data_IF_573886342915
#
_entry.id   IF_573886342915
#
_cell.length_a   1.000
_cell.length_b   1.000
_cell.length_c   1.000
_cell.angle_alpha   90.00
_cell.angle_beta   90.00
_cell.angle_gamma   90.00
#
_symmetry.space_group_name_H-M   'P 1'
#
loop_
_entity.id
_entity.type
_entity.pdbx_description
1 polymer ?
#
# COMPACT_ATOMS: atom_id res chain seq x y z
N UNK A 1 -21.23 -6.68 -4.93
CA UNK A 1 -21.01 -6.00 -3.15
C UNK A 1 -20.79 -7.14 -2.42
N UNK A 2 -19.83 -7.49 -1.31
CA UNK A 2 -19.68 -8.40 -0.66
C UNK A 2 -20.30 -8.11 0.78
N UNK A 3 -21.36 -8.70 1.53
CA UNK A 3 -21.41 -8.22 2.69
C UNK A 3 -20.37 -9.31 4.02
N UNK A 4 -19.75 -8.18 4.68
CA UNK A 4 -19.51 -8.79 5.61
C UNK A 4 -19.72 -8.62 7.12
N UNK A 5 -19.60 -9.19 8.05
CA UNK A 5 -20.34 -9.13 9.50
C UNK A 5 -19.07 -9.09 10.39
N UNK A 6 -18.82 -8.06 11.10
CA UNK A 6 -18.32 -7.76 12.18
C UNK A 6 -18.78 -7.49 13.12
N UNK A 7 -17.87 -8.12 14.52
CA UNK A 7 -18.19 -7.88 16.19
C UNK A 7 -17.10 -6.83 16.78
N UNK A 8 -17.71 -6.35 17.12
CA UNK A 8 -16.78 -4.94 17.75
C UNK A 8 -16.81 -4.79 19.36
N UNK A 9 -15.89 -5.10 20.02
CA UNK A 9 -16.32 -4.75 21.53
C UNK A 9 -15.70 -3.13 21.94
N UNK A 10 -16.23 -2.71 22.51
CA UNK A 10 -16.33 -1.43 22.28
C UNK A 10 -16.49 -0.84 24.19
N UNK A 11 -15.84 0.08 24.94
CA UNK A 11 -16.18 0.68 26.38
C UNK A 11 -17.66 1.20 25.75
N UNK A 12 -18.26 1.13 27.24
CA UNK A 12 -19.61 0.92 27.18
C UNK A 12 -19.65 2.69 26.46
N UNK A 13 -19.43 3.49 27.37
CA UNK A 13 -19.42 5.08 26.94
C UNK A 13 -19.32 5.27 25.58
N UNK A 14 -18.18 5.27 24.95
CA UNK A 14 -17.87 4.89 23.73
C UNK A 14 -18.48 4.27 22.83
N UNK A 15 -19.17 3.35 22.94
CA UNK A 15 -20.66 2.52 22.27
C UNK A 15 -21.73 3.50 22.21
N UNK A 16 -21.99 4.21 23.20
CA UNK A 16 -22.99 4.89 23.26
C UNK A 16 -22.84 6.15 22.39
N UNK A 17 -22.04 7.04 22.70
CA UNK A 17 -21.80 8.03 22.23
C UNK A 17 -21.45 7.94 20.44
N UNK A 18 -20.67 6.73 20.08
CA UNK A 18 -20.71 6.45 18.54
C UNK A 18 -21.83 5.88 18.42
N UNK A 19 -22.92 5.59 18.64
CA UNK A 19 -24.08 5.23 18.48
C UNK A 19 -25.12 6.25 17.99
N UNK A 20 -24.98 7.34 19.07
CA UNK A 20 -25.16 8.76 18.75
C UNK A 20 -25.06 9.59 17.70
N UNK A 21 -24.14 9.79 17.68
CA UNK A 21 -23.29 10.23 16.31
C UNK A 21 -23.56 9.72 15.20
N UNK A 22 -24.13 8.21 15.00
CA UNK A 22 -24.11 7.46 13.92
C UNK A 22 -23.35 7.26 13.54
N UNK A 23 -21.90 6.96 14.03
CA UNK A 23 -20.91 6.24 13.48
C UNK A 23 -20.73 4.92 13.10
N UNK A 24 -21.84 4.17 14.44
CA UNK A 24 -22.09 3.00 14.12
C UNK A 24 -22.65 2.40 12.84
N UNK A 25 -22.97 3.38 11.98
CA UNK A 25 -23.82 2.67 10.70
C UNK A 25 -23.03 2.05 10.01
N UNK A 26 -23.81 1.73 8.92
CA UNK A 26 -22.74 0.58 7.30
C UNK A 26 -21.82 2.19 6.65
N UNK A 27 -22.97 2.71 6.07
CA UNK A 27 -22.25 3.96 5.36
C UNK A 27 -21.04 4.94 6.05
N UNK A 28 -21.45 5.24 7.09
CA UNK A 28 -20.61 6.03 8.25
C UNK A 28 -18.81 4.93 8.34
N UNK A 29 -19.28 3.92 8.79
CA UNK A 29 -18.23 2.50 8.41
C UNK A 29 -17.57 2.48 7.27
N UNK A 30 -18.34 2.33 6.47
CA UNK A 30 -17.81 2.29 5.08
C UNK A 30 -16.55 3.48 4.49
N UNK A 31 -17.49 4.80 4.85
CA UNK A 31 -16.77 5.65 4.91
C UNK A 31 -15.54 6.12 5.35
N UNK A 32 -15.47 5.48 6.92
CA UNK A 32 -14.39 5.88 7.86
C UNK A 32 -12.86 4.65 6.89
N UNK A 33 -13.62 3.31 7.32
CA UNK A 33 -12.92 2.40 6.48
C UNK A 33 -12.09 2.88 5.18
N UNK A 34 -12.66 3.59 4.24
CA UNK A 34 -11.93 4.00 3.06
C UNK A 34 -11.09 5.22 3.23
N UNK A 35 -11.39 6.23 4.32
CA UNK A 35 -10.48 6.83 4.41
C UNK A 35 -9.30 6.19 5.06
N UNK A 36 -9.56 5.39 6.07
CA UNK A 36 -8.57 4.75 6.40
C UNK A 36 -7.22 3.41 5.82
N UNK A 37 -7.93 3.41 5.18
CA UNK A 37 -7.53 2.72 3.98
C UNK A 37 -6.31 3.54 2.70
N UNK A 38 -6.90 4.52 2.53
CA UNK A 38 -6.45 5.91 1.76
C UNK A 38 -4.74 6.41 2.73
N UNK A 39 -5.45 6.85 4.05
CA UNK A 39 -4.40 6.86 4.65
C UNK A 39 -3.21 5.98 4.94
N UNK A 40 -3.32 5.17 4.78
CA UNK A 40 -2.58 4.47 5.05
C UNK A 40 -1.40 3.54 3.98
N UNK A 41 -2.25 3.74 2.68
CA UNK A 41 -1.35 4.13 1.58
C UNK A 41 -0.45 4.84 1.29
N UNK A 42 -0.69 6.20 1.96
CA UNK A 42 0.04 7.57 1.66
C UNK A 42 1.13 7.27 2.80
N UNK A 43 0.88 6.89 3.61
CA UNK A 43 2.17 6.62 4.89
C UNK A 43 2.71 5.08 4.45
N UNK A 44 2.49 4.51 3.70
CA UNK A 44 3.34 3.31 3.03
C UNK A 44 4.14 3.87 1.92
N UNK A 45 3.47 4.68 1.11
CA UNK A 45 4.20 5.21 -0.14
C UNK A 45 5.98 5.82 0.83
N UNK A 46 5.64 6.75 1.42
CA UNK A 46 6.47 7.98 2.09
C UNK A 46 7.24 6.81 2.72
N UNK A 47 7.04 5.77 4.02
CA UNK A 47 7.64 4.65 4.69
C UNK A 47 8.49 4.05 3.67
N UNK A 48 7.94 3.78 2.10
CA UNK A 48 9.04 3.31 0.94
C UNK A 48 9.91 4.42 0.08
N UNK A 49 9.81 5.63 0.77
CA UNK A 49 10.54 6.68 0.01
C UNK A 49 11.51 6.67 1.04
N UNK A 50 11.36 6.63 2.50
CA UNK A 50 12.54 6.91 3.41
C UNK A 50 13.07 5.97 3.21
N UNK A 51 12.88 4.77 3.10
CA UNK A 51 13.97 2.98 2.88
C UNK A 51 14.48 3.47 1.62
N UNK A 52 14.30 3.94 0.86
CA UNK A 52 15.06 4.68 -0.89
C UNK A 52 15.86 5.12 -0.10
N UNK A 53 15.90 6.53 -0.14
CA UNK A 53 16.85 7.53 0.51
C UNK A 53 17.69 6.99 2.00
N UNK A 54 17.54 6.31 2.48
CA UNK A 54 18.09 5.22 3.48
C UNK A 54 19.49 4.51 3.11
N UNK A 55 18.84 4.02 1.69
CA UNK A 55 19.66 3.35 0.93
C UNK A 55 20.69 4.30 0.27
N UNK A 56 22.01 4.14 0.88
CA UNK A 56 22.92 5.11 0.32
C UNK A 56 23.14 4.33 -1.50
N UNK A 57 22.37 4.39 -2.04
CA UNK A 57 22.87 3.78 -3.70
C UNK A 57 23.70 4.50 -4.66
N UNK A 58 24.56 3.78 -4.80
CA UNK A 58 25.65 3.89 -5.80
C UNK A 58 24.90 4.50 -7.24
N UNK A 59 24.76 5.70 -7.00
CA UNK A 59 23.99 6.26 -8.50
C UNK A 59 24.67 5.53 -9.60
N UNK A 60 24.23 4.64 -10.19
CA UNK A 60 25.08 4.00 -11.54
C UNK A 60 24.36 4.99 -12.80
N UNK A 61 25.54 5.81 -13.39
CA UNK A 61 25.30 6.84 -14.28
C UNK A 61 24.13 6.08 -15.71
N UNK A 62 23.91 6.96 -16.28
CA UNK A 62 22.37 6.50 -17.05
C UNK A 62 22.86 5.38 -18.35
N UNK A 63 24.39 5.88 -18.50
CA UNK A 63 25.03 5.12 -19.48
C UNK A 63 25.60 2.88 -18.86
N UNK A 64 25.34 3.20 -17.45
CA UNK A 64 25.52 2.02 -16.96
C UNK A 64 24.35 0.97 -16.72
N UNK A 65 23.29 1.69 -16.70
CA UNK A 65 21.96 1.56 -16.20
C UNK A 65 21.25 0.80 -17.40
N UNK A 66 21.84 1.62 -18.67
CA UNK A 66 21.23 1.09 -20.10
C UNK A 66 21.85 0.07 -20.81
N UNK A 67 23.04 -0.01 -20.30
CA UNK A 67 24.11 -1.09 -20.77
C UNK A 67 23.53 -2.48 -19.80
N UNK A 68 22.79 -2.22 -18.32
CA UNK A 68 22.59 -3.19 -17.80
C UNK A 68 21.69 -3.87 -18.17
N UNK A 69 20.38 -2.78 -18.03
CA UNK A 69 19.12 -3.27 -19.10
C UNK A 69 19.11 -3.94 -20.00
N UNK A 70 20.33 -3.67 -20.91
CA UNK A 70 20.01 -3.92 -22.32
C UNK A 70 20.33 -5.99 -22.17
N UNK A 71 21.62 -6.24 -20.80
CA UNK A 71 22.20 -7.16 -20.86
C UNK A 71 21.24 -8.09 -20.27
N UNK A 72 20.01 -7.65 -19.25
CA UNK A 72 19.38 -8.40 -18.40
C UNK A 72 18.05 -8.82 -20.02
N UNK A 73 17.69 -8.07 -20.79
CA UNK A 73 17.15 -7.80 -21.57
C UNK A 73 17.08 -8.97 -22.38
N UNK A 74 18.75 -8.83 -23.22
CA UNK A 74 19.00 -10.01 -23.90
C UNK A 74 18.95 -11.18 -23.25
N UNK A 75 19.34 -11.86 -21.94
CA UNK A 75 19.16 -12.77 -21.63
C UNK A 75 18.16 -13.39 -21.06
N UNK A 76 17.04 -12.51 -20.74
CA UNK A 76 15.42 -12.59 -20.93
C UNK A 76 15.19 -13.03 -22.38
N UNK A 77 15.75 -12.68 -23.17
CA UNK A 77 15.17 -13.31 -24.57
C UNK A 77 16.10 -14.46 -25.66
N UNK A 78 17.08 -14.87 -24.83
CA UNK A 78 17.59 -16.19 -24.70
C UNK A 78 17.08 -17.36 -24.07
N UNK A 79 16.54 -17.02 -23.14
CA UNK A 79 16.03 -18.20 -22.25
C UNK A 79 14.76 -18.28 -22.64
N UNK A 80 14.05 -17.55 -23.48
CA UNK A 80 12.59 -17.24 -23.66
C UNK A 80 13.00 -18.04 -25.39
N UNK A 81 13.74 -18.13 -26.11
CA UNK A 81 14.15 -18.55 -27.22
C UNK A 81 14.50 -20.17 -26.82
N UNK A 82 14.81 -20.08 -26.02
CA UNK A 82 15.10 -21.95 -25.97
C UNK A 82 16.72 -22.52 -26.12
N UNK A 83 17.42 -21.12 -26.05
CA UNK A 83 19.27 -21.52 -26.19
C UNK A 83 19.84 -21.52 -25.25
#
# INVERSE_FOLDING_TARGET
METITLTLTLPRELATEANQAGLLTSESLVALLKREVRQRRTDNLFAALDRLDQKNTNILDIDEISAEIAAARAERRRRASGV
#
